data_IF_086067652409
#
_entry.id   IF_086067652409
#
_cell.length_a   1.000
_cell.length_b   1.000
_cell.length_c   1.000
_cell.angle_alpha   90.00
_cell.angle_beta   90.00
_cell.angle_gamma   90.00
#
_symmetry.space_group_name_H-M   'P 1'
#
loop_
_entity.id
_entity.type
_entity.pdbx_description
1 polymer ?
#
# COMPACT_ATOMS: atom_id res chain seq x y z
N UNK A 1 31.31 57.99 -42.71
CA UNK A 1 31.27 56.60 -42.82
C UNK A 1 31.15 56.45 -41.03
N UNK A 2 29.65 55.99 -40.64
CA UNK A 2 29.13 55.42 -39.62
C UNK A 2 28.05 54.30 -39.99
N UNK A 3 27.92 53.06 -39.59
CA UNK A 3 26.67 52.39 -40.65
C UNK A 3 25.89 52.22 -38.96
N UNK A 4 24.72 51.51 -39.25
CA UNK A 4 23.72 51.69 -37.59
C UNK A 4 24.48 49.60 -37.56
N UNK A 5 24.66 49.54 -36.31
CA UNK A 5 24.46 48.58 -35.50
C UNK A 5 23.44 48.25 -35.09
N UNK A 6 22.51 47.17 -35.15
CA UNK A 6 20.90 46.72 -34.50
C UNK A 6 21.82 45.55 -33.86
N UNK A 7 21.84 45.77 -32.51
CA UNK A 7 21.86 44.69 -31.49
C UNK A 7 20.12 43.39 -31.52
N UNK A 8 20.55 42.27 -32.11
CA UNK A 8 19.42 41.71 -32.28
C UNK A 8 20.19 41.00 -31.04
N UNK A 9 18.68 41.16 -30.08
CA UNK A 9 18.49 40.55 -28.64
C UNK A 9 18.27 39.25 -28.79
N UNK A 10 18.66 37.90 -29.20
CA UNK A 10 17.70 36.68 -29.58
C UNK A 10 17.43 35.90 -27.90
N UNK A 11 16.22 35.96 -27.80
CA UNK A 11 15.50 35.60 -26.77
C UNK A 11 15.34 34.00 -27.01
N UNK A 12 16.47 33.12 -26.01
CA UNK A 12 15.78 31.71 -26.32
C UNK A 12 14.91 31.19 -25.41
N UNK A 13 13.36 31.11 -26.04
CA UNK A 13 12.97 30.62 -25.38
C UNK A 13 12.74 29.12 -25.43
N UNK A 14 13.24 28.63 -24.16
CA UNK A 14 13.53 27.50 -23.65
C UNK A 14 11.86 27.00 -23.57
N UNK A 15 11.07 25.96 -24.68
CA UNK A 15 9.89 25.30 -24.43
C UNK A 15 10.28 24.25 -23.59
N UNK A 16 10.35 24.45 -22.40
CA UNK A 16 10.05 23.01 -21.34
C UNK A 16 8.97 22.39 -21.64
N UNK A 17 9.53 21.26 -22.44
CA UNK A 17 8.65 19.98 -22.31
C UNK A 17 8.32 19.55 -21.21
N UNK A 18 7.17 19.84 -20.72
CA UNK A 18 6.22 19.72 -19.43
C UNK A 18 5.81 18.16 -19.66
N UNK A 19 6.57 16.90 -19.60
CA UNK A 19 5.94 15.35 -19.89
C UNK A 19 5.13 15.62 -18.73
N UNK A 20 4.12 16.04 -19.49
CA UNK A 20 2.51 15.80 -18.05
C UNK A 20 2.41 13.99 -18.25
N UNK A 21 3.23 13.39 -17.30
CA UNK A 21 2.47 12.14 -16.65
C UNK A 21 1.18 12.04 -16.90
N UNK A 22 0.52 10.98 -18.21
CA UNK A 22 -1.12 11.01 -17.52
C UNK A 22 -0.57 10.58 -16.15
N UNK A 23 -1.79 11.39 -15.48
CA UNK A 23 -2.25 11.22 -13.84
C UNK A 23 -2.74 9.72 -14.30
N UNK A 24 -2.46 7.82 -13.93
CA UNK A 24 -3.13 7.25 -13.81
C UNK A 24 -4.52 7.55 -12.90
N UNK A 25 -5.70 7.33 -13.74
CA UNK A 25 -7.32 7.91 -12.98
C UNK A 25 -7.25 6.97 -11.97
N UNK A 26 -6.77 7.33 -10.48
CA UNK A 26 -6.75 6.73 -9.72
C UNK A 26 -8.09 5.56 -9.50
N UNK A 27 -7.73 4.83 -9.85
CA UNK A 27 -9.50 3.75 -9.81
C UNK A 27 -10.24 4.14 -8.98
N UNK A 28 -11.36 4.13 -9.48
CA UNK A 28 -12.69 4.98 -9.01
C UNK A 28 -13.19 3.74 -7.37
N UNK A 29 -12.64 2.18 -7.74
CA UNK A 29 -13.38 1.33 -6.90
C UNK A 29 -12.18 1.29 -5.79
N UNK A 30 -10.87 1.83 -5.91
CA UNK A 30 -9.57 1.57 -5.12
C UNK A 30 -10.02 2.41 -3.61
N UNK A 31 -10.07 1.26 -2.51
CA UNK A 31 -10.70 1.40 -1.18
C UNK A 31 -9.33 2.68 -0.38
N UNK A 32 -7.91 1.62 -0.62
CA UNK A 32 -7.08 2.60 -0.16
C UNK A 32 -5.99 2.13 -0.48
N UNK A 33 -4.72 2.75 -0.47
CA UNK A 33 -2.99 2.29 -0.58
C UNK A 33 -2.08 3.27 0.03
N UNK A 34 -1.65 2.17 0.41
CA UNK A 34 -0.63 2.65 1.31
C UNK A 34 0.83 2.00 0.74
N UNK A 35 1.59 2.62 0.30
CA UNK A 35 3.30 1.99 -0.68
C UNK A 35 4.32 2.20 0.74
N UNK A 36 4.14 2.63 1.75
CA UNK A 36 4.54 3.13 3.35
C UNK A 36 6.46 3.13 2.49
N UNK A 37 6.63 4.36 1.70
CA UNK A 37 7.42 4.58 1.39
C UNK A 37 7.79 6.00 2.65
N UNK A 38 8.45 5.74 3.65
CA UNK A 38 8.55 6.62 4.73
C UNK A 38 7.23 7.51 5.54
N UNK A 39 6.72 6.82 5.16
CA UNK A 39 5.08 7.02 5.46
C UNK A 39 3.51 6.54 6.09
N UNK A 40 3.06 6.77 5.96
CA UNK A 40 1.23 5.97 6.37
C UNK A 40 0.51 6.26 5.65
N UNK A 41 0.75 7.03 4.71
CA UNK A 41 -0.43 8.23 4.00
C UNK A 41 -1.36 7.04 2.71
N UNK A 42 -2.60 7.70 3.03
CA UNK A 42 -3.19 6.91 1.91
C UNK A 42 -3.02 7.71 0.44
N UNK A 43 -2.14 7.06 -0.80
CA UNK A 43 -2.37 7.26 -1.96
C UNK A 43 -3.35 7.09 -2.90
N UNK A 44 -4.83 6.50 -2.67
CA UNK A 44 -5.99 6.56 -2.94
C UNK A 44 -6.63 7.95 -3.10
N UNK A 45 -6.55 8.62 -2.22
CA UNK A 45 -7.18 9.98 -2.45
C UNK A 45 -8.36 9.98 -1.03
N UNK A 46 -8.74 8.46 -0.25
CA UNK A 46 -10.04 8.50 0.57
C UNK A 46 -9.16 9.10 2.01
N UNK A 47 -8.32 9.23 1.84
CA UNK A 47 -7.93 10.34 3.18
C UNK A 47 -7.93 9.07 4.64
N UNK A 48 -7.45 7.71 4.44
CA UNK A 48 -7.25 6.43 4.94
C UNK A 48 -5.89 6.48 5.57
N UNK A 49 -5.25 7.26 5.98
CA UNK A 49 -4.09 7.16 6.59
C UNK A 49 -4.16 6.76 7.82
N UNK A 50 -2.65 6.21 8.29
CA UNK A 50 -2.47 5.18 8.98
C UNK A 50 -1.22 5.59 9.93
N UNK A 51 -1.20 4.99 11.13
CA UNK A 51 -0.36 4.93 11.93
C UNK A 51 0.40 3.87 12.34
N UNK A 52 2.06 3.82 12.62
CA UNK A 52 2.25 2.77 12.95
C UNK A 52 1.94 2.49 14.76
N UNK A 53 2.67 1.28 14.92
CA UNK A 53 2.10 0.67 16.50
C UNK A 53 3.59 -0.33 16.85
N UNK A 54 3.72 -0.37 18.37
CA UNK A 54 5.32 -1.07 18.53
C UNK A 54 6.62 -0.37 17.91
N UNK A 55 7.54 -1.36 17.44
CA UNK A 55 8.71 -0.53 16.79
C UNK A 55 8.79 -0.99 15.17
N UNK A 56 7.62 -1.44 14.72
CA UNK A 56 7.51 -1.42 13.14
C UNK A 56 7.80 0.12 12.88
N UNK A 57 8.88 -0.02 11.42
CA UNK A 57 9.61 0.78 11.32
C UNK A 57 9.38 0.73 9.24
N UNK A 58 9.82 1.24 8.80
CA UNK A 58 10.07 1.55 7.14
C UNK A 58 11.64 0.82 7.06
N UNK A 59 11.65 0.21 6.16
CA UNK A 59 13.10 -0.63 5.58
C UNK A 59 12.70 -0.46 3.55
N UNK A 60 13.80 -0.87 3.05
CA UNK A 60 14.17 -0.96 1.84
C UNK A 60 12.76 -2.04 1.33
N UNK A 61 12.12 -2.19 0.47
CA UNK A 61 10.70 -2.95 -0.12
C UNK A 61 11.02 -3.27 -1.39
N UNK A 62 10.25 -4.14 -2.17
CA UNK A 62 10.11 -4.58 -3.55
C UNK A 62 9.84 -3.39 -3.88
N UNK A 63 9.33 -2.33 -3.81
CA UNK A 63 9.32 -1.26 -4.73
C UNK A 63 9.02 -0.03 -3.52
N UNK A 64 10.16 1.08 -3.63
CA UNK A 64 10.63 1.82 -2.98
C UNK A 64 11.02 1.05 -1.35
N UNK A 65 10.32 1.78 -0.05
CA UNK A 65 10.14 0.85 0.66
C UNK A 65 9.20 0.07 1.45
N UNK A 66 8.64 -0.46 2.47
CA UNK A 66 8.02 -1.10 2.91
C UNK A 66 7.92 -1.49 4.69
N UNK A 67 6.84 -1.49 5.13
CA UNK A 67 6.81 -1.81 6.66
C UNK A 67 7.58 -3.13 7.04
N UNK A 68 8.37 -2.96 7.89
CA UNK A 68 9.02 -4.31 8.49
C UNK A 68 8.02 -4.31 9.95
N UNK A 69 7.32 -5.52 10.03
CA UNK A 69 7.06 -5.96 11.74
C UNK A 69 7.21 -7.08 11.65
N UNK A 70 8.04 -7.32 13.20
CA UNK A 70 8.56 -8.42 13.28
C UNK A 70 7.82 -9.48 14.48
N UNK A 71 6.32 -9.16 14.00
CA UNK A 71 5.56 -10.33 14.93
C UNK A 71 5.42 -10.11 16.72
N UNK A 72 5.82 -8.98 17.33
CA UNK A 72 5.59 -8.61 18.38
C UNK A 72 4.76 -7.10 18.86
N UNK A 73 3.75 -7.25 19.00
CA UNK A 73 3.15 -6.32 19.07
C UNK A 73 3.45 -5.39 18.16
N UNK A 74 3.87 -5.15 17.20
CA UNK A 74 4.07 -4.63 15.52
C UNK A 74 2.80 -4.49 14.67
N UNK A 75 2.37 -3.81 14.43
CA UNK A 75 1.32 -3.26 13.17
C UNK A 75 1.06 -1.66 12.84
N UNK A 76 0.44 -1.65 11.15
CA UNK A 76 -0.44 -0.44 11.30
C UNK A 76 -1.58 -0.59 11.53
N UNK A 77 -2.32 0.70 11.60
CA UNK A 77 -3.80 0.81 11.64
C UNK A 77 -4.21 2.03 11.09
N UNK A 78 -5.65 2.14 10.81
CA UNK A 78 -5.90 3.37 10.43
C UNK A 78 -7.38 2.92 11.07
N UNK A 79 -7.45 4.62 12.08
CA UNK A 79 -7.96 4.67 13.24
C UNK A 79 -9.63 4.92 12.81
N UNK A 80 -10.28 4.58 13.27
CA UNK A 80 -11.39 4.75 12.91
C UNK A 80 -12.23 4.13 11.14
N UNK A 81 -11.47 3.82 10.89
CA UNK A 81 -11.36 3.46 9.53
C UNK A 81 -12.22 1.48 9.54
N UNK A 82 -13.28 1.32 9.56
CA UNK A 82 -14.11 -0.18 9.72
C UNK A 82 -13.69 -0.87 9.15
N UNK A 83 -13.16 -0.77 7.70
CA UNK A 83 -12.74 -1.54 6.46
C UNK A 83 -13.98 -1.57 5.76
N UNK A 84 -13.94 -2.68 4.76
CA UNK A 84 -14.64 -2.84 3.27
C UNK A 84 -16.02 -3.79 3.55
N UNK A 85 -17.28 -3.42 3.95
CA UNK A 85 -18.31 -3.64 4.22
C UNK A 85 -19.54 -3.74 2.68
N UNK A 86 -19.04 -3.78 1.73
CA UNK A 86 -19.96 -3.94 0.78
C UNK A 86 -20.41 -5.36 0.09
N UNK A 87 -21.53 -5.29 0.00
CA UNK A 87 -21.91 -6.77 -0.76
C UNK A 87 -20.78 -7.02 -2.13
N UNK A 88 -20.28 -6.60 -2.34
CA UNK A 88 -19.58 -6.61 -3.84
C UNK A 88 -18.12 -7.04 -3.73
N UNK A 89 -17.72 -8.06 -4.36
CA UNK A 89 -16.21 -8.29 -4.30
C UNK A 89 -15.46 -7.66 -4.37
N UNK A 90 -14.23 -8.07 -3.79
CA UNK A 90 -13.14 -7.21 -2.84
C UNK A 90 -11.84 -7.86 -3.51
N UNK A 91 -11.01 -7.03 -3.85
CA UNK A 91 -9.63 -7.78 -4.36
C UNK A 91 -8.44 -7.11 -3.11
N UNK A 92 -7.59 -7.72 -2.98
CA UNK A 92 -6.14 -7.07 -2.16
C UNK A 92 -5.44 -7.51 -2.82
N UNK A 93 -4.05 -6.61 -2.89
CA UNK A 93 -3.13 -6.61 -3.29
C UNK A 93 -1.88 -6.49 -2.45
N UNK A 94 -0.71 -7.27 -1.87
CA UNK A 94 0.11 -6.52 -1.03
C UNK A 94 1.55 -7.43 -1.91
N UNK A 95 2.82 -6.79 -1.53
CA UNK A 95 4.07 -7.89 -1.89
C UNK A 95 4.61 -7.70 -0.59
N UNK A 96 4.34 -9.42 -0.16
CA UNK A 96 5.14 -10.04 1.18
C UNK A 96 6.47 -10.74 1.44
N UNK A 97 7.25 -10.34 1.87
CA UNK A 97 8.46 -10.73 2.40
C UNK A 97 8.33 -11.19 3.75
N UNK A 98 8.24 -12.73 3.82
CA UNK A 98 7.84 -13.59 5.22
C UNK A 98 9.07 -14.35 5.65
N UNK A 99 9.71 -14.85 6.29
CA UNK A 99 10.15 -15.97 7.09
C UNK A 99 9.08 -17.38 8.14
N UNK A 100 7.74 -16.23 8.09
CA UNK A 100 7.15 -16.71 9.47
C UNK A 100 6.36 -18.36 9.40
N UNK A 101 6.96 -19.14 10.08
CA UNK A 101 6.19 -20.77 9.77
C UNK A 101 4.96 -21.18 10.76
N UNK A 102 5.15 -19.82 11.99
CA UNK A 102 3.83 -20.13 12.55
C UNK A 102 2.27 -19.88 12.17
N UNK A 103 1.24 -19.89 13.28
CA UNK A 103 0.12 -19.60 13.06
C UNK A 103 -0.38 -18.13 13.53
N UNK A 104 -1.18 -17.45 12.60
CA UNK A 104 -1.64 -15.97 11.93
C UNK A 104 -1.01 -14.93 11.76
N UNK A 105 -0.29 -14.60 11.29
CA UNK A 105 0.48 -14.01 10.59
C UNK A 105 -0.43 -12.72 10.17
N UNK A 106 -1.10 -11.79 10.18
CA UNK A 106 -2.27 -11.05 9.43
C UNK A 106 -1.12 -10.07 8.77
N UNK A 107 -1.66 -9.88 7.04
CA UNK A 107 -1.34 -9.37 6.21
C UNK A 107 -2.25 -7.90 5.80
N UNK A 108 -3.69 -7.91 6.17
CA UNK A 108 -4.14 -7.13 6.57
C UNK A 108 -5.45 -7.75 7.27
N UNK A 109 -6.63 -7.00 7.49
CA UNK A 109 -7.71 -7.75 8.04
C UNK A 109 -8.25 -6.24 8.66
N UNK A 110 -10.22 -6.27 8.37
CA UNK A 110 -11.02 -5.73 9.39
C UNK A 110 -12.58 -6.32 9.83
N UNK A 111 -12.88 -5.28 10.03
CA UNK A 111 -14.33 -5.52 10.85
C UNK A 111 -13.72 -6.15 12.81
N UNK A 112 -15.03 -6.59 13.00
CA UNK A 112 -14.84 -6.85 14.36
C UNK A 112 -14.83 -8.15 14.65
N UNK A 113 -13.86 -8.45 15.54
CA UNK A 113 -13.71 -9.86 15.95
C UNK A 113 -15.03 -10.20 17.00
N UNK A 114 -15.72 -11.08 16.04
CA UNK A 114 -16.49 -11.79 16.77
C UNK A 114 -17.28 -12.59 15.45
N UNK A 115 -17.87 -13.59 15.41
CA UNK A 115 -17.77 -14.55 14.59
C UNK A 115 -18.96 -13.82 13.11
N UNK A 116 -18.27 -14.20 12.10
CA UNK A 116 -18.48 -13.83 10.35
C UNK A 116 -18.54 -12.09 10.22
N UNK A 117 -18.10 -11.64 11.02
CA UNK A 117 -17.58 -9.96 11.18
C UNK A 117 -16.15 -9.66 10.77
N UNK A 118 -15.56 -10.50 10.50
CA UNK A 118 -14.29 -9.83 10.69
C UNK A 118 -14.02 -10.82 9.02
N UNK A 119 -12.97 -10.18 8.40
CA UNK A 119 -12.34 -10.69 7.26
C UNK A 119 -11.05 -10.13 7.34
N UNK A 120 -10.15 -11.65 7.44
CA UNK A 120 -8.33 -11.54 7.38
C UNK A 120 -7.95 -11.85 5.90
N UNK A 121 -6.76 -11.40 5.68
CA UNK A 121 -5.94 -11.62 4.42
C UNK A 121 -4.57 -12.28 5.41
N UNK A 122 -3.95 -13.10 5.48
CA UNK A 122 -2.86 -13.54 6.56
C UNK A 122 -2.06 -14.64 5.68
N UNK A 123 -0.78 -14.66 6.51
CA UNK A 123 -0.18 -16.09 6.57
C UNK A 123 -0.40 -17.13 6.97
N UNK A 124 -0.56 -17.80 7.16
CA UNK A 124 -1.00 -18.99 8.14
C UNK A 124 0.26 -20.69 7.55
N UNK A 125 1.04 -20.97 8.81
CA UNK A 125 1.73 -21.91 8.66
C UNK A 125 2.60 -22.11 6.74
N UNK A 126 3.03 -20.23 6.72
CA UNK A 126 3.89 -20.76 5.38
C UNK A 126 2.91 -20.43 4.04
N UNK A 127 1.51 -20.26 4.33
CA UNK A 127 0.65 -19.91 3.22
C UNK A 127 -0.36 -18.91 3.38
N UNK A 128 -0.35 -18.75 1.87
CA UNK A 128 -2.03 -17.44 2.04
C UNK A 128 -3.09 -18.03 2.61
N UNK A 129 -3.57 -17.57 2.85
CA UNK A 129 -5.18 -18.14 3.82
C UNK A 129 -6.46 -16.58 3.19
N UNK A 130 -7.42 -16.81 3.76
CA UNK A 130 -8.56 -16.03 3.97
C UNK A 130 -9.25 -16.63 4.68
N UNK A 131 -9.88 -15.57 5.82
CA UNK A 131 -10.58 -16.19 6.94
C UNK A 131 -11.50 -15.33 7.37
N UNK A 132 -13.06 -15.59 7.19
CA UNK A 132 -14.26 -14.94 7.73
C UNK A 132 -15.07 -15.62 8.54
N UNK A 133 -14.53 -15.14 9.60
CA UNK A 133 -14.57 -15.78 11.47
C UNK A 133 -15.34 -16.74 11.34
N UNK A 134 -16.07 -17.98 10.61
CA UNK A 134 -16.57 -19.08 10.62
C UNK A 134 -16.05 -19.88 9.83
N UNK A 135 -14.63 -19.50 9.00
CA UNK A 135 -14.72 -20.42 7.98
C UNK A 135 -13.67 -19.73 6.92
N UNK A 136 -12.96 -20.76 6.06
CA UNK A 136 -11.46 -20.04 5.57
C UNK A 136 -11.25 -20.76 4.66
N UNK A 137 -10.30 -20.17 3.54
CA UNK A 137 -9.52 -20.65 2.25
C UNK A 137 -8.39 -20.51 2.66
N UNK A 138 -7.50 -21.60 2.42
CA UNK A 138 -6.25 -21.92 2.46
C UNK A 138 -5.62 -22.20 0.76
N UNK A 139 -4.06 -21.18 0.49
CA UNK A 139 -3.56 -21.63 -0.63
C UNK A 139 -2.70 -22.99 -0.39
N UNK A 140 -2.32 -23.92 -1.50
CA UNK A 140 -1.38 -24.94 -1.25
C UNK A 140 0.68 -24.38 -0.94
N UNK A 141 0.40 -23.50 -1.87
CA UNK A 141 1.66 -22.89 -1.94
C UNK A 141 2.31 -22.48 -0.46
N UNK A 142 3.50 -22.59 -0.53
CA UNK A 142 4.72 -21.97 0.60
C UNK A 142 4.75 -20.92 0.18
N UNK A 143 4.76 -19.97 0.94
CA UNK A 143 5.50 -18.09 0.69
C UNK A 143 6.04 -17.77 1.42
N UNK A 144 6.41 -18.53 2.21
CA UNK A 144 7.51 -18.05 3.22
C UNK A 144 9.16 -18.06 3.07
N UNK A 145 9.69 -18.17 1.97
CA UNK A 145 10.79 -18.11 0.88
C UNK A 145 11.75 -17.05 1.26
N UNK A 146 11.26 -16.07 2.29
CA UNK A 146 12.03 -14.84 2.80
C UNK A 146 13.86 -15.03 2.77
#
# INVERSE_FOLDING_TARGET
MCKKLICLVSLAFVLGSVWTHPTEAADANLVGWWKFDGDGLDSSGNGRHGTLSGDAHYTPGYLGQALALDGDGDYFTVDGYLGVFSASPVSVTAWVNTTDTGELGDIAYWGRSAGRRRVDFRINAGRLRVEHGSGNLQGDTSLNDG
#
